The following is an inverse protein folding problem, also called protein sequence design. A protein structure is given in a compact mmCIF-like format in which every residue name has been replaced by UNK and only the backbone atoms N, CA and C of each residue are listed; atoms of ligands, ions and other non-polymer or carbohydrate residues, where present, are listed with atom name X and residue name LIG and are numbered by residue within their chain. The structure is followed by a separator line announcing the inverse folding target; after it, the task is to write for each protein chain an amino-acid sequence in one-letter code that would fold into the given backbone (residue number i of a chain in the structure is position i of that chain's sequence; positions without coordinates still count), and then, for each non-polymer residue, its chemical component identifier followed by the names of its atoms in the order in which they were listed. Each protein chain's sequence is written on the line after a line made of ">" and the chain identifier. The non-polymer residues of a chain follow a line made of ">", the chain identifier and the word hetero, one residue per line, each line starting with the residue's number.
data_IF_007527709030
#
_entry.id   IF_007527709030
#
_cell.length_a   1.000
_cell.length_b   1.000
_cell.length_c   1.000
_cell.angle_alpha   90.00
_cell.angle_beta   90.00
_cell.angle_gamma   90.00
#
_symmetry.space_group_name_H-M   'P 1'
#
loop_
_entity.id
_entity.type
_entity.pdbx_description
1 polymer ?
#
# COMPACT_ATOMS: atom_id res chain seq x y z
N UNK A 1 -38.15 11.52 19.98
CA UNK A 1 -36.49 12.52 19.70
C UNK A 1 -35.86 11.61 19.03
N UNK A 2 -36.09 9.97 18.75
CA UNK A 2 -34.85 9.37 17.25
C UNK A 2 -35.64 9.89 15.97
N UNK A 3 -36.39 10.46 15.45
CA UNK A 3 -36.99 11.09 13.94
C UNK A 3 -35.88 12.11 13.84
N UNK A 4 -35.52 13.23 14.55
CA UNK A 4 -34.52 13.94 14.71
C UNK A 4 -33.04 13.37 14.25
N UNK A 5 -32.67 12.35 15.21
CA UNK A 5 -31.05 11.90 15.20
C UNK A 5 -31.20 11.24 13.79
N UNK A 6 -31.93 10.13 13.30
CA UNK A 6 -32.24 9.43 12.14
C UNK A 6 -31.65 10.46 11.21
N UNK A 7 -32.83 11.85 10.55
CA UNK A 7 -32.71 12.77 10.15
C UNK A 7 -31.14 13.35 9.93
N UNK A 8 -30.67 13.40 11.03
CA UNK A 8 -29.24 14.18 11.28
C UNK A 8 -28.27 13.20 10.75
N UNK A 9 -28.45 11.86 11.41
CA UNK A 9 -27.29 10.92 10.40
C UNK A 9 -27.57 11.15 9.30
N UNK A 10 -28.40 11.21 8.38
CA UNK A 10 -28.67 10.95 7.05
C UNK A 10 -28.44 12.12 6.38
N UNK A 11 -28.50 13.27 6.82
CA UNK A 11 -27.93 14.11 5.94
C UNK A 11 -26.19 14.45 6.47
N UNK A 12 -25.87 14.67 7.36
CA UNK A 12 -24.40 14.30 8.00
C UNK A 12 -23.72 12.85 7.23
N UNK A 13 -24.22 12.20 6.66
CA UNK A 13 -23.59 11.16 5.82
C UNK A 13 -23.61 11.70 4.17
N UNK A 14 -24.67 12.46 4.20
CA UNK A 14 -25.17 12.85 2.34
C UNK A 14 -24.13 13.78 2.36
N UNK A 15 -24.25 15.14 3.10
CA UNK A 15 -22.48 15.51 3.45
C UNK A 15 -21.54 15.85 3.20
N UNK A 16 -21.21 14.34 4.20
CA UNK A 16 -19.99 13.20 4.08
C UNK A 16 -19.55 13.16 2.96
N UNK A 17 -20.15 12.06 2.08
CA UNK A 17 -20.53 11.89 0.98
C UNK A 17 -19.84 12.52 -0.23
N UNK A 18 -20.26 13.76 -0.63
CA UNK A 18 -20.05 14.75 -1.07
C UNK A 18 -18.55 15.36 -0.78
N UNK A 19 -18.36 15.71 0.19
CA UNK A 19 -16.97 15.90 0.99
C UNK A 19 -15.94 14.90 0.23
N UNK A 20 -16.45 13.47 0.51
CA UNK A 20 -15.36 12.52 -0.59
C UNK A 20 -15.03 12.67 -1.40
N UNK A 21 -15.91 13.06 -2.47
CA UNK A 21 -16.23 13.15 -3.92
C UNK A 21 -15.53 13.92 -4.31
N UNK A 22 -15.43 15.57 -3.63
CA UNK A 22 -14.79 16.72 -4.25
C UNK A 22 -13.24 16.49 -3.68
N UNK A 23 -13.22 15.94 -2.89
CA UNK A 23 -11.74 15.00 -2.44
C UNK A 23 -11.20 14.58 -3.87
N UNK A 24 -11.75 13.32 -4.04
CA UNK A 24 -11.36 12.46 -4.43
C UNK A 24 -11.28 13.29 -6.23
N UNK A 25 -12.24 14.16 -6.41
CA UNK A 25 -11.97 15.09 -8.07
C UNK A 25 -10.80 15.98 -7.49
N UNK A 26 -10.06 15.90 -6.43
CA UNK A 26 -9.29 16.99 -6.32
C UNK A 26 -9.19 18.46 -5.95
N UNK A 27 -10.96 18.75 -6.07
CA UNK A 27 -11.34 20.23 -5.42
C UNK A 27 -11.20 20.23 -3.74
N UNK A 28 -10.34 19.97 -3.64
CA UNK A 28 -9.39 20.89 -2.47
C UNK A 28 -10.21 21.86 -1.15
N UNK A 29 -10.27 23.08 -2.03
CA UNK A 29 -10.80 24.05 -1.44
C UNK A 29 -12.51 23.80 -1.45
N UNK A 30 -13.41 23.15 -2.36
CA UNK A 30 -14.47 22.78 -2.48
C UNK A 30 -14.67 21.48 -1.14
N UNK A 31 -13.78 20.83 -0.84
CA UNK A 31 -13.51 19.64 0.29
C UNK A 31 -13.73 20.33 1.57
N UNK A 32 -12.87 21.33 1.57
CA UNK A 32 -12.70 22.09 2.90
C UNK A 32 -13.98 22.88 3.17
N UNK A 33 -14.49 23.12 2.09
CA UNK A 33 -15.96 24.14 2.66
C UNK A 33 -17.14 23.02 2.84
N UNK A 34 -17.37 21.71 2.55
CA UNK A 34 -17.96 20.85 2.44
C UNK A 34 -17.86 20.42 3.75
N UNK A 35 -16.48 20.17 4.62
CA UNK A 35 -16.23 19.69 5.76
C UNK A 35 -16.19 20.49 7.13
N UNK A 36 -16.48 22.11 6.56
CA UNK A 36 -16.69 22.98 7.34
C UNK A 36 -18.05 23.31 7.35
N UNK A 37 -18.97 23.06 6.66
CA UNK A 37 -20.15 22.56 6.68
C UNK A 37 -20.75 21.30 7.29
N UNK A 38 -20.25 20.43 7.69
CA UNK A 38 -20.56 19.14 8.37
C UNK A 38 -20.34 20.11 9.97
N UNK A 39 -18.87 20.53 10.27
CA UNK A 39 -18.36 20.72 11.44
C UNK A 39 -19.70 21.91 12.33
N UNK A 40 -20.20 22.76 11.27
CA UNK A 40 -20.76 23.80 11.82
C UNK A 40 -22.26 22.94 12.30
N UNK A 41 -22.59 21.72 11.88
CA UNK A 41 -23.91 20.99 12.20
C UNK A 41 -23.05 19.84 13.75
N UNK A 42 -22.19 19.34 13.46
CA UNK A 42 -21.10 18.41 14.27
C UNK A 42 -20.09 18.78 14.35
N UNK A 43 -19.71 19.66 15.52
CA UNK A 43 -18.26 20.24 15.59
C UNK A 43 -17.28 19.15 16.13
N UNK A 44 -17.87 18.35 16.60
CA UNK A 44 -16.58 16.93 17.36
C UNK A 44 -16.47 16.03 16.19
N UNK A 45 -17.17 16.35 14.93
CA UNK A 45 -17.05 15.18 14.45
C UNK A 45 -15.20 14.90 13.42
N UNK A 46 -14.81 13.73 14.32
CA UNK A 46 -13.18 12.91 14.42
C UNK A 46 -13.28 13.23 12.57
N UNK A 47 -14.24 12.62 11.81
CA UNK A 47 -13.77 12.42 10.27
C UNK A 47 -13.53 13.35 9.40
N UNK A 48 -14.77 14.08 9.82
CA UNK A 48 -14.56 15.52 9.07
C UNK A 48 -13.65 16.49 9.18
N UNK A 49 -13.26 16.61 10.97
CA UNK A 49 -11.96 17.38 11.15
C UNK A 49 -10.60 16.57 10.57
N UNK A 50 -10.44 15.15 10.11
CA UNK A 50 -9.59 14.55 9.64
C UNK A 50 -9.49 14.56 8.31
N UNK A 51 -10.68 14.80 7.69
CA UNK A 51 -10.96 15.29 5.79
C UNK A 51 -10.46 16.21 5.59
N UNK A 52 -11.08 17.75 6.81
CA UNK A 52 -10.25 19.20 6.51
C UNK A 52 -9.16 18.99 6.97
N UNK A 53 -8.34 18.20 7.62
CA UNK A 53 -7.19 18.61 8.03
C UNK A 53 -5.94 18.19 6.44
N UNK A 54 -7.14 17.05 5.81
CA UNK A 54 -6.11 16.34 4.48
C UNK A 54 -6.46 17.51 3.59
N UNK A 55 -7.80 17.82 3.24
CA UNK A 55 -7.83 19.06 2.49
C UNK A 55 -7.02 20.29 2.78
N UNK A 56 -6.57 20.48 4.07
CA UNK A 56 -5.39 21.58 4.14
C UNK A 56 -3.99 21.42 3.41
N UNK A 57 -3.89 19.83 3.83
CA UNK A 57 -2.35 19.33 3.80
C UNK A 57 -2.53 19.45 2.27
N UNK A 58 -2.93 19.26 1.45
CA UNK A 58 -3.16 19.34 0.03
C UNK A 58 -2.92 20.25 -0.46
N UNK A 59 -3.36 21.37 0.10
CA UNK A 59 -3.42 23.09 -0.43
C UNK A 59 -2.06 23.31 -0.01
N UNK A 60 -1.42 22.89 0.94
CA UNK A 60 0.47 23.57 1.52
C UNK A 60 0.09 24.53 2.83
N UNK A 61 -1.67 24.29 3.06
CA UNK A 61 -2.06 24.78 4.50
C UNK A 61 -1.75 24.39 5.61
N UNK A 62 -0.42 24.21 5.85
CA UNK A 62 -0.12 23.42 7.21
C UNK A 62 -0.24 23.83 8.67
N UNK A 63 -0.73 24.66 8.61
CA UNK A 63 -0.95 25.77 9.90
C UNK A 63 -2.36 25.52 9.92
N UNK A 64 -3.45 25.57 9.44
CA UNK A 64 -4.66 25.20 9.27
C UNK A 64 -5.00 23.39 9.37
N UNK A 65 -3.91 22.93 8.61
CA UNK A 65 -4.16 21.47 8.83
C UNK A 65 -3.76 20.83 10.09
N UNK A 66 -2.98 21.30 10.43
CA UNK A 66 -2.22 21.25 12.07
C UNK A 66 -3.07 21.51 12.94
N UNK A 67 -4.27 22.48 12.97
CA UNK A 67 -5.21 22.87 14.00
C UNK A 67 -6.48 21.94 13.78
N UNK A 68 -7.10 21.85 12.62
CA UNK A 68 -7.91 20.35 12.31
C UNK A 68 -7.41 19.26 12.93
N UNK A 69 -6.59 18.50 12.90
CA UNK A 69 -6.03 17.39 13.18
C UNK A 69 -5.29 17.77 14.77
N UNK A 70 -5.70 18.33 15.52
CA UNK A 70 -5.21 18.63 17.00
C UNK A 70 -6.75 18.64 17.51
N UNK A 71 -7.76 19.46 16.83
CA UNK A 71 -9.19 19.11 17.23
C UNK A 71 -9.55 18.29 17.25
N UNK A 72 -8.97 17.21 16.17
CA UNK A 72 -9.70 16.00 15.84
C UNK A 72 -8.83 14.94 16.59
N UNK A 73 -7.98 15.14 17.44
CA UNK A 73 -7.04 14.64 18.73
C UNK A 73 -7.72 14.68 19.71
N UNK A 74 -8.64 15.96 20.13
CA UNK A 74 -9.38 17.20 21.11
C UNK A 74 -10.25 15.95 21.23
N UNK A 75 -11.22 15.72 20.36
CA UNK A 75 -12.34 15.22 20.06
C UNK A 75 -12.31 13.14 20.22
N UNK A 76 -11.45 12.87 19.40
CA UNK A 76 -11.33 11.79 19.56
C UNK A 76 -9.43 11.06 20.30
N UNK A 77 -8.96 11.36 21.49
CA UNK A 77 -7.47 11.15 21.94
C UNK A 77 -6.75 9.95 21.55
N UNK A 78 -7.80 8.60 21.07
CA UNK A 78 -7.15 7.69 20.42
C UNK A 78 -6.91 7.59 18.79
N UNK A 79 -7.32 8.33 18.38
CA UNK A 79 -7.01 8.35 16.75
C UNK A 79 -5.65 8.87 15.95
N UNK A 80 -5.67 7.44 15.60
CA UNK A 80 -4.49 7.32 15.62
C UNK A 80 -3.98 7.79 13.86
N UNK A 81 -4.71 8.39 13.02
CA UNK A 81 -4.81 9.51 12.14
C UNK A 81 -4.22 10.48 12.32
N UNK A 82 -5.20 11.20 13.07
CA UNK A 82 -4.38 12.70 13.67
C UNK A 82 -2.51 12.69 14.37
N UNK A 83 -2.74 11.61 14.78
CA UNK A 83 -1.24 11.10 15.56
C UNK A 83 -0.20 11.33 14.23
N UNK A 84 -0.18 10.26 13.39
CA UNK A 84 -0.01 10.16 11.90
C UNK A 84 0.45 11.48 11.67
N UNK A 85 -0.67 11.96 11.07
CA UNK A 85 -0.81 13.16 10.29
C UNK A 85 -0.07 14.71 10.96
N UNK A 86 -0.17 14.46 12.32
CA UNK A 86 0.78 16.21 13.19
C UNK A 86 1.95 15.44 13.48
N UNK A 87 2.59 14.29 13.53
CA UNK A 87 4.02 14.07 13.66
C UNK A 87 4.64 14.12 12.07
N UNK A 88 4.13 14.09 10.96
CA UNK A 88 4.15 14.07 9.45
C UNK A 88 4.47 15.65 9.05
N UNK A 89 3.42 16.68 9.58
CA UNK A 89 3.09 17.98 9.60
C UNK A 89 4.32 18.29 10.53
N UNK A 90 4.66 18.08 11.51
CA UNK A 90 5.87 18.60 12.34
C UNK A 90 7.39 18.69 11.52
N UNK A 91 7.73 17.51 10.46
CA UNK A 91 8.90 17.89 10.00
C UNK A 91 8.28 18.84 8.82
N UNK A 92 7.36 18.82 8.04
CA UNK A 92 7.18 19.50 6.82
C UNK A 92 7.24 21.18 7.26
N UNK A 93 6.68 21.32 8.60
CA UNK A 93 6.70 22.71 9.08
C UNK A 93 8.34 23.20 9.57
N UNK A 94 9.08 22.58 10.41
CA UNK A 94 10.55 22.85 10.30
C UNK A 94 11.27 22.51 9.24
N UNK A 95 10.44 21.57 7.85
CA UNK A 95 11.42 21.74 6.31
C UNK A 95 11.17 23.07 5.78
N UNK A 96 10.68 23.96 6.57
CA UNK A 96 10.02 25.40 5.83
C UNK A 96 9.41 25.01 4.33
N UNK A 97 9.32 24.27 4.25
CA UNK A 97 8.64 23.98 2.53
C UNK A 97 7.21 24.63 2.66
N UNK A 98 7.07 26.45 2.20
CA UNK A 98 5.74 26.44 1.87
C UNK A 98 5.83 26.55 0.64
N UNK A 99 4.93 24.87 0.02
CA UNK A 99 4.96 24.95 -0.94
C UNK A 99 3.40 26.11 -1.77
N UNK A 100 4.22 26.81 -2.11
CA UNK A 100 3.21 27.76 -2.93
C UNK A 100 2.95 26.41 -4.60
N UNK A 101 2.10 25.98 -4.38
CA UNK A 101 1.78 25.39 -5.25
C UNK A 101 -0.01 24.90 -5.75
N UNK A 102 0.03 26.49 -6.07
CA UNK A 102 -1.43 26.06 -7.13
C UNK A 102 -1.32 25.00 -7.86
N UNK A 103 -2.01 23.94 -7.74
CA UNK A 103 -2.09 23.22 -8.66
C UNK A 103 -1.10 21.70 -8.91
N UNK A 104 -1.84 20.53 -9.48
CA UNK A 104 -1.76 19.28 -9.94
C UNK A 104 -0.47 18.62 -9.47
N UNK A 105 -0.95 18.33 -8.17
CA UNK A 105 -0.91 17.10 -7.85
C UNK A 105 -1.36 16.16 -8.58
N UNK A 106 -0.72 15.84 -9.91
CA UNK A 106 -1.40 14.68 -10.45
C UNK A 106 -1.71 13.32 -9.66
N UNK A 107 -2.52 13.11 -8.82
CA UNK A 107 -3.23 11.96 -7.81
C UNK A 107 -3.82 11.09 -8.93
N UNK A 108 -3.41 9.58 -8.67
CA UNK A 108 -4.37 8.55 -9.33
C UNK A 108 -5.95 8.41 -9.18
N UNK A 109 -6.76 8.26 -10.12
CA UNK A 109 -8.28 7.84 -10.11
C UNK A 109 -8.43 6.64 -9.14
N UNK A 110 -9.10 6.82 -7.89
CA UNK A 110 -9.64 5.55 -7.12
C UNK A 110 -10.20 3.99 -8.30
N UNK A 111 -10.38 4.32 -9.78
CA UNK A 111 -10.72 3.59 -10.56
C UNK A 111 -9.49 2.87 -11.09
N UNK A 112 -8.20 3.18 -11.17
CA UNK A 112 -7.07 2.61 -11.54
C UNK A 112 -6.77 1.35 -10.95
N UNK A 113 -7.24 1.21 -9.70
CA UNK A 113 -7.27 -0.39 -8.85
C UNK A 113 -7.99 -1.83 -9.46
N UNK A 114 -8.57 -1.49 -10.25
CA UNK A 114 -8.80 -2.99 -11.38
C UNK A 114 -7.58 -3.48 -11.38
N UNK A 115 -7.01 -4.49 -10.19
CA UNK A 115 -6.69 -5.58 -10.29
C UNK A 115 -6.89 -6.49 -11.36
N UNK A 116 -5.76 -6.29 -12.71
CA UNK A 116 -5.80 -7.38 -14.02
C UNK A 116 -4.43 -8.38 -12.93
N UNK A 117 -4.61 -9.24 -12.94
CA UNK A 117 -3.60 -10.20 -12.34
C UNK A 117 -2.44 -10.48 -12.78
N UNK A 118 -1.59 -9.80 -12.36
CA UNK A 118 -0.02 -9.99 -12.62
C UNK A 118 0.46 -8.89 -13.37
N UNK A 119 -0.14 -8.16 -13.47
CA UNK A 119 0.32 -6.28 -14.12
C UNK A 119 0.85 -5.20 -13.39
N UNK A 120 0.09 -5.58 -11.82
CA UNK A 120 0.43 -4.54 -10.63
C UNK A 120 1.05 -5.49 -9.87
N UNK A 121 1.89 -5.06 -9.15
CA UNK A 121 2.26 -5.39 -7.68
C UNK A 121 2.53 -4.34 -6.64
N UNK A 122 2.77 -4.51 -5.39
CA UNK A 122 3.11 -3.73 -4.16
C UNK A 122 4.71 -4.01 -3.88
N UNK A 123 5.30 -3.49 -3.79
CA UNK A 123 6.96 -3.32 -3.82
C UNK A 123 6.97 -2.53 -2.89
N UNK A 124 8.11 -2.81 -1.98
CA UNK A 124 8.45 -1.92 -0.95
C UNK A 124 10.11 -1.29 -1.22
N UNK A 125 10.39 -0.40 -0.68
CA UNK A 125 11.18 0.52 -0.87
C UNK A 125 12.69 -0.02 0.01
N UNK A 126 13.85 -0.16 -0.56
CA UNK A 126 15.32 0.09 -0.26
C UNK A 126 15.86 1.41 -0.39
N UNK A 127 16.93 1.70 1.41
CA UNK A 127 17.33 2.88 1.08
C UNK A 127 17.08 4.71 0.51
N UNK A 128 15.69 4.09 1.21
CA UNK A 128 15.53 5.06 1.55
C UNK A 128 15.52 6.80 1.97
N UNK A 129 14.87 7.47 1.05
CA UNK A 129 15.12 9.40 1.46
C UNK A 129 15.53 9.32 2.73
N UNK A 130 15.62 11.32 3.36
CA UNK A 130 15.49 11.44 4.94
C UNK A 130 14.06 11.50 4.76
N UNK A 131 13.96 11.96 5.91
CA UNK A 131 12.32 12.08 6.44
C UNK A 131 11.53 12.69 6.22
N UNK A 132 11.98 14.04 5.74
CA UNK A 132 11.60 15.54 5.33
C UNK A 132 11.20 15.24 3.98
N UNK A 133 11.80 14.23 3.13
CA UNK A 133 11.44 14.33 1.58
C UNK A 133 9.92 13.01 1.86
N UNK A 134 10.52 11.98 2.42
CA UNK A 134 9.47 11.23 2.66
C UNK A 134 8.18 11.69 3.27
N UNK A 135 8.01 13.05 3.94
CA UNK A 135 7.31 13.50 4.35
C UNK A 135 6.40 14.20 3.52
N UNK A 136 6.75 14.39 2.16
CA UNK A 136 6.18 15.01 1.22
C UNK A 136 5.57 13.80 0.08
N UNK A 137 6.10 12.37 0.30
CA UNK A 137 5.14 11.38 -0.26
C UNK A 137 4.13 11.02 0.16
N UNK A 138 2.47 11.20 -0.36
CA UNK A 138 1.04 10.91 0.45
C UNK A 138 0.80 9.47 -0.16
N UNK A 139 0.29 8.90 0.12
CA UNK A 139 -0.93 7.74 -0.72
C UNK A 139 -1.58 7.89 -1.80
N UNK A 140 -1.00 7.24 -2.72
CA UNK A 140 -2.53 8.29 -4.23
C UNK A 140 -0.92 8.97 -4.93
N UNK A 141 -0.37 9.27 -4.75
CA UNK A 141 0.81 10.49 -5.59
C UNK A 141 1.54 9.06 -6.58
N UNK A 142 1.39 9.86 -7.76
CA UNK A 142 2.17 9.47 -8.53
C UNK A 142 4.25 9.40 -8.24
N UNK A 143 4.69 8.56 -8.68
CA UNK A 143 6.19 8.52 -8.81
C UNK A 143 6.67 7.59 -10.13
N UNK A 144 7.68 8.57 -10.29
CA UNK A 144 8.87 7.75 -11.62
C UNK A 144 9.64 6.88 -10.98
N UNK A 145 9.56 5.96 -11.98
CA UNK A 145 10.49 4.47 -12.00
C UNK A 145 11.86 4.46 -12.55
N UNK A 146 13.00 5.18 -12.45
CA UNK A 146 13.83 5.34 -13.06
C UNK A 146 14.89 4.09 -13.23
N UNK A 147 15.37 3.45 -14.33
CA UNK A 147 16.36 2.47 -14.02
C UNK A 147 17.77 3.38 -14.15
N UNK A 148 18.43 3.05 -12.79
CA UNK A 148 20.21 3.16 -12.82
C UNK A 148 20.70 1.77 -12.15
N UNK A 149 21.26 1.40 -13.85
CA UNK A 149 21.79 0.20 -13.74
C UNK A 149 21.38 -1.13 -13.25
N UNK A 150 21.51 -1.49 -11.85
CA UNK A 150 21.18 -2.59 -11.24
C UNK A 150 19.99 -2.59 -10.58
N UNK A 151 19.78 -1.14 -10.45
CA UNK A 151 18.62 -0.58 -9.28
C UNK A 151 17.34 0.27 -9.82
N UNK A 152 16.59 0.30 -9.09
CA UNK A 152 15.71 1.12 -10.07
C UNK A 152 15.38 2.47 -8.81
N UNK A 153 15.46 3.33 -9.56
CA UNK A 153 15.64 4.92 -8.46
C UNK A 153 13.42 4.93 -8.43
N UNK A 154 13.19 5.67 -7.76
CA UNK A 154 12.35 6.01 -7.43
C UNK A 154 12.34 7.21 -6.96
N UNK A 155 11.33 8.52 -7.93
CA UNK A 155 11.82 9.67 -7.61
C UNK A 155 9.83 10.55 -7.75
N UNK A 156 9.64 11.23 -6.82
CA UNK A 156 8.16 12.34 -6.70
C UNK A 156 8.65 13.26 -8.20
N UNK A 157 6.86 13.44 -8.59
CA UNK A 157 6.74 13.94 -9.91
C UNK A 157 7.35 15.54 -10.20
N UNK A 158 8.05 16.06 -8.76
CA UNK A 158 9.18 17.39 -8.07
C UNK A 158 10.55 17.08 -8.57
N UNK A 159 10.45 15.39 -9.10
CA UNK A 159 12.54 15.15 -9.06
C UNK A 159 12.82 14.94 -7.41
N UNK A 160 12.51 14.65 -6.79
CA UNK A 160 13.00 14.37 -5.25
C UNK A 160 13.43 12.75 -5.04
N UNK A 161 14.24 11.98 -4.90
CA UNK A 161 14.59 10.69 -4.64
C UNK A 161 13.99 10.54 -2.78
N UNK A 162 12.95 9.59 -3.40
CA UNK A 162 12.33 8.97 -2.40
C UNK A 162 12.89 7.85 -2.09
N UNK A 163 13.42 7.13 -2.95
CA UNK A 163 14.48 5.44 -2.78
C UNK A 163 14.79 4.69 -3.65
N UNK A 164 14.97 3.44 -3.30
CA UNK A 164 15.16 2.19 -4.67
C UNK A 164 14.59 0.95 -4.40
N UNK A 165 14.08 0.45 -5.45
CA UNK A 165 13.15 -0.69 -5.22
C UNK A 165 14.19 -1.91 -5.16
N UNK A 166 13.69 -2.84 -3.89
CA UNK A 166 14.00 -3.96 -3.39
C UNK A 166 14.71 -4.39 -4.51
N UNK A 167 15.92 -4.89 -4.22
CA UNK A 167 16.58 -5.91 -5.16
C UNK A 167 15.81 -7.05 -5.81
N UNK A 168 15.23 -7.69 -5.69
CA UNK A 168 14.25 -8.91 -5.86
C UNK A 168 13.34 -8.63 -6.96
N UNK A 169 12.33 -7.35 -6.48
CA UNK A 169 11.77 -6.99 -7.65
C UNK A 169 12.62 -6.22 -8.90
N UNK A 170 13.58 -5.19 -8.85
CA UNK A 170 14.61 -4.41 -9.49
C UNK A 170 15.02 -5.25 -10.52
N UNK A 171 15.43 -6.21 -10.24
CA UNK A 171 16.24 -7.11 -11.48
C UNK A 171 15.39 -7.69 -12.50
N UNK A 172 13.85 -8.05 -12.13
CA UNK A 172 12.83 -8.59 -13.11
C UNK A 172 12.62 -7.33 -13.56
N UNK A 173 12.03 -6.17 -13.32
CA UNK A 173 11.77 -5.06 -13.89
C UNK A 173 12.22 -4.31 -14.98
N UNK A 174 13.57 -4.52 -14.35
CA UNK A 174 15.03 -4.06 -15.11
C UNK A 174 15.06 -4.59 -16.22
N UNK A 175 14.99 -6.52 -16.51
CA UNK A 175 14.71 -6.84 -17.69
C UNK A 175 13.76 -6.73 -18.92
N UNK A 176 12.51 -6.13 -17.91
CA UNK A 176 11.47 -6.40 -18.76
C UNK A 176 11.47 -4.95 -19.48
N UNK A 177 11.59 -3.75 -18.83
CA UNK A 177 12.09 -2.68 -18.95
C UNK A 177 12.64 -2.51 -20.49
N UNK A 178 14.05 -3.30 -20.12
CA UNK A 178 14.97 -3.52 -21.52
C UNK A 178 14.65 -3.83 -22.58
N UNK A 179 13.24 -4.60 -22.67
CA UNK A 179 12.34 -5.86 -23.32
C UNK A 179 11.52 -4.60 -24.11
N UNK A 180 11.30 -3.20 -23.53
CA UNK A 180 10.24 -2.69 -23.70
C UNK A 180 9.06 -2.15 -23.53
N UNK A 181 9.25 -2.78 -21.93
CA UNK A 181 7.46 -2.71 -20.93
C UNK A 181 8.01 -1.63 -20.36
N UNK A 182 6.69 -0.28 -19.81
CA UNK A 182 6.64 0.56 -19.22
C UNK A 182 5.88 0.25 -18.07
N UNK A 183 6.04 1.20 -17.16
CA UNK A 183 5.52 0.72 -15.81
C UNK A 183 5.78 2.69 -15.17
N UNK A 184 4.41 2.69 -14.44
CA UNK A 184 3.88 3.62 -13.71
C UNK A 184 3.65 3.03 -12.15
N UNK A 185 4.65 4.62 -11.22
CA UNK A 185 4.44 3.48 -9.95
C UNK A 185 3.59 4.78 -9.05
N UNK A 186 2.40 4.04 -7.80
CA UNK A 186 1.80 5.17 -7.05
C UNK A 186 2.39 4.49 -5.56
N UNK A 187 2.34 6.15 -5.12
CA UNK A 187 2.68 5.45 -3.26
C UNK A 187 1.32 4.62 -2.40
N UNK A 188 1.76 3.58 -2.14
CA UNK A 188 0.40 3.29 -1.50
C UNK A 188 0.56 3.28 0.14
N UNK A 189 1.76 3.06 0.35
CA UNK A 189 1.48 3.91 2.19
C UNK A 189 3.14 4.14 2.41
N UNK A 190 2.99 5.32 3.16
CA UNK A 190 4.28 5.70 4.01
C UNK A 190 4.36 5.67 5.09
N UNK A 191 5.25 5.18 5.97
CA UNK A 191 5.59 5.02 7.32
C UNK A 191 6.96 5.79 7.37
N UNK A 192 7.29 6.06 8.63
CA UNK A 192 8.63 6.48 8.71
C UNK A 192 10.00 5.75 8.41
N UNK A 193 9.51 4.35 8.81
CA UNK A 193 10.92 3.61 8.06
C UNK A 193 10.70 2.45 7.23
N UNK A 194 9.15 2.45 6.91
CA UNK A 194 8.81 1.58 5.70
C UNK A 194 8.23 2.57 4.35
N UNK A 195 8.95 2.44 3.07
CA UNK A 195 7.51 2.85 2.22
C UNK A 195 7.69 1.74 0.78
N UNK A 196 6.08 1.89 0.61
CA UNK A 196 5.38 0.66 -0.17
C UNK A 196 4.50 1.43 -1.73
N UNK A 197 5.40 1.29 -2.99
CA UNK A 197 4.61 1.68 -3.43
C UNK A 197 3.94 0.32 -4.96
N UNK A 198 3.04 0.75 -5.05
CA UNK A 198 2.33 0.24 -6.16
C UNK A 198 2.65 0.32 -7.81
N UNK A 199 3.59 -0.74 -8.33
CA UNK A 199 4.17 -0.72 -9.51
C UNK A 199 3.00 -1.49 -10.82
N UNK A 200 2.90 -0.32 -11.76
CA UNK A 200 1.58 -1.06 -12.79
C UNK A 200 2.36 -0.82 -13.92
N UNK A 201 2.55 -2.10 -14.40
CA UNK A 201 2.90 -2.26 -16.37
C UNK A 201 1.67 -1.31 -16.94
N UNK A 202 1.96 -0.02 -17.59
CA UNK A 202 1.58 0.63 -18.79
C UNK A 202 1.10 0.16 -19.74
N UNK A 203 1.99 -0.47 -20.22
CA UNK A 203 2.74 -0.87 -21.67
C UNK A 203 3.81 -2.04 -21.52
N UNK A 204 3.07 -3.37 -21.98
CA UNK A 204 3.90 -4.47 -22.79
C UNK A 204 4.19 -4.12 -24.11
N UNK A 205 5.27 -4.75 -24.30
CA UNK A 205 6.04 -4.58 -25.80
C UNK A 205 5.42 -6.39 -26.24
N UNK A 206 5.19 -6.64 -27.70
CA UNK A 206 5.06 -7.84 -28.19
C UNK A 206 6.30 -8.57 -27.63
N UNK A 207 7.55 -8.56 -27.78
CA UNK A 207 8.63 -9.43 -27.39
C UNK A 207 8.61 -9.94 -25.71
N UNK A 208 7.88 -9.19 -25.13
CA UNK A 208 7.47 -9.27 -23.85
C UNK A 208 6.20 -10.28 -23.36
N UNK A 209 5.44 -10.66 -24.56
CA UNK A 209 4.13 -11.42 -24.16
C UNK A 209 4.53 -12.79 -23.47
N UNK A 210 3.28 -13.53 -22.91
CA UNK A 210 3.93 -14.50 -21.87
C UNK A 210 4.70 -13.82 -20.52
N UNK A 211 5.62 -12.97 -20.22
CA UNK A 211 6.18 -12.68 -18.92
C UNK A 211 5.21 -12.24 -18.28
N UNK A 212 5.15 -12.36 -17.14
CA UNK A 212 4.49 -11.96 -16.19
C UNK A 212 5.23 -11.12 -15.00
N UNK A 213 4.88 -9.09 -14.98
CA UNK A 213 5.57 -8.46 -14.01
C UNK A 213 5.63 -8.90 -12.89
N UNK A 214 4.68 -9.07 -12.22
CA UNK A 214 4.22 -9.61 -11.05
C UNK A 214 3.78 -10.91 -10.23
N UNK A 215 4.24 -12.02 -10.59
CA UNK A 215 4.36 -13.45 -10.54
C UNK A 215 4.01 -13.51 -9.07
N UNK A 216 2.62 -14.05 -8.88
CA UNK A 216 1.95 -14.21 -7.38
C UNK A 216 2.41 -15.78 -7.19
N UNK A 217 2.98 -16.04 -5.71
CA UNK A 217 3.16 -17.38 -5.55
C UNK A 217 1.92 -18.28 -5.19
N UNK A 218 1.92 -18.55 -6.94
CA UNK A 218 0.49 -19.77 -6.30
C UNK A 218 1.37 -20.88 -5.61
N UNK A 219 0.74 -21.20 -4.52
CA UNK A 219 1.33 -22.97 -3.94
C UNK A 219 1.78 -23.52 -5.05
N UNK A 220 3.02 -24.47 -5.13
CA UNK A 220 3.64 -25.34 -6.34
C UNK A 220 2.37 -26.74 -6.60
N UNK A 221 0.90 -26.38 -6.44
CA UNK A 221 0.01 -27.31 -6.61
C UNK A 221 -0.88 -27.20 -8.12
N UNK A 222 -0.17 -26.92 -8.99
CA UNK A 222 -0.85 -26.21 -10.70
C UNK A 222 -0.05 -26.77 -11.36
N UNK A 223 0.90 -27.96 -11.71
CA UNK A 223 1.54 -28.66 -12.61
C UNK A 223 1.29 -29.58 -13.35
N UNK A 224 0.22 -29.43 -13.53
CA UNK A 224 0.05 -30.74 -14.65
C UNK A 224 1.06 -31.26 -15.05
N UNK A 225 1.32 -32.73 -14.86
CA UNK A 225 2.49 -33.45 -15.63
C UNK A 225 1.76 -33.79 -17.03
N UNK A 226 2.06 -32.81 -18.34
CA UNK A 226 1.75 -33.27 -19.67
C UNK A 226 2.05 -34.91 -19.61
N UNK A 227 1.96 -35.63 -20.11
CA UNK A 227 1.93 -37.06 -20.54
C UNK A 227 3.07 -36.93 -21.14
N UNK A 228 4.66 -37.09 -21.33
CA UNK A 228 5.58 -37.45 -21.75
C UNK A 228 5.17 -39.20 -22.23
N UNK A 229 5.33 -39.30 -23.22
CA UNK A 229 5.24 -40.82 -23.68
C UNK A 229 6.76 -41.46 -23.98
N UNK A 230 7.41 -41.88 -22.77
CA UNK A 230 8.61 -42.30 -22.85
C UNK A 230 8.82 -43.79 -23.65
N UNK A 231 8.67 -43.77 -24.67
CA UNK A 231 9.13 -45.56 -25.38
C UNK A 231 9.78 -46.13 -24.87
N UNK A 232 9.20 -47.73 -23.92
CA UNK A 232 10.10 -48.35 -23.61
C UNK A 232 11.23 -48.97 -24.51
N UNK A 233 12.29 -49.17 -24.19
CA UNK A 233 13.53 -50.31 -24.52
C UNK A 233 13.95 -50.80 -23.45
N UNK A 234 13.40 -51.91 -22.57
CA UNK A 234 14.39 -52.65 -21.96
C UNK A 234 15.60 -53.46 -22.45
N UNK A 235 16.47 -53.62 -22.02
CA UNK A 235 17.48 -54.72 -21.90
C UNK A 235 18.44 -54.64 -20.50
N UNK A 236 18.89 -55.96 -20.13
CA UNK A 236 18.90 -55.96 -18.87
C UNK A 236 20.02 -55.94 -17.88
N UNK A 237 20.24 -55.81 -16.49
CA UNK A 237 22.06 -56.13 -15.35
C UNK A 237 22.24 -57.01 -15.67
N UNK A 238 23.61 -56.94 -14.61
CA UNK A 238 23.75 -58.20 -13.69
C UNK A 238 24.78 -57.24 -12.70
N UNK A 239 24.04 -57.16 -11.40
CA UNK A 239 25.00 -57.37 -10.23
C UNK A 239 26.13 -56.98 -9.64
N UNK A 240 26.39 -57.05 -8.53
CA UNK A 240 27.27 -56.82 -7.08
C UNK A 240 26.83 -55.72 -6.06
N UNK A 241 26.68 -56.14 -5.49
CA UNK A 241 27.13 -56.68 -3.86
C UNK A 241 26.67 -55.67 -2.63
N UNK A 242 26.60 -55.91 -1.79
CA UNK A 242 27.22 -55.58 -0.22
C UNK A 242 26.54 -54.43 0.36
N UNK A 243 25.59 -54.41 1.16
CA UNK A 243 25.49 -54.34 2.66
C UNK A 243 26.30 -53.22 3.22
N UNK A 244 26.02 -52.07 4.07
CA UNK A 244 26.55 -51.81 5.27
C UNK A 244 25.23 -51.45 5.99
N UNK A 245 24.63 -51.59 7.28
CA UNK A 245 23.39 -50.83 8.29
C UNK A 245 23.89 -50.59 8.87
N UNK A 246 24.01 -49.22 9.35
CA UNK A 246 23.68 -48.08 10.74
C UNK A 246 22.37 -47.61 11.07
N UNK A 247 21.82 -48.37 11.97
CA UNK A 247 20.88 -47.16 12.54
C UNK A 247 21.52 -47.32 14.20
N UNK A 248 21.17 -45.76 14.20
CA UNK A 248 20.72 -45.03 15.35
C UNK A 248 19.71 -44.55 15.94
N UNK A 249 18.89 -44.76 16.59
CA UNK A 249 17.61 -44.32 17.18
C UNK A 249 18.36 -43.15 18.30
N UNK A 250 17.32 -42.47 18.61
CA UNK A 250 16.31 -42.56 19.04
C UNK A 250 15.84 -41.16 19.68
N UNK A 251 14.69 -40.25 19.50
CA UNK A 251 14.19 -39.67 20.40
C UNK A 251 14.02 -38.54 20.98
N UNK A 252 12.92 -37.07 20.54
CA UNK A 252 11.86 -37.21 21.21
C UNK A 252 10.33 -36.28 20.81
N UNK A 253 9.64 -37.35 21.14
CA UNK A 253 8.33 -36.64 20.51
C UNK A 253 7.54 -35.99 22.07
N UNK A 254 7.12 -34.83 21.44
CA UNK A 254 6.40 -34.08 22.58
C UNK A 254 4.86 -33.51 22.33
N UNK A 255 4.04 -34.84 22.18
CA UNK A 255 2.45 -34.96 22.08
C UNK A 255 2.00 -33.42 23.43
N UNK A 256 1.13 -33.01 23.14
CA UNK A 256 0.42 -32.01 24.47
C UNK A 256 -1.08 -32.42 24.07
N UNK A 257 -1.62 -33.26 24.84
CA UNK A 257 -3.39 -33.59 24.46
C UNK A 257 -4.45 -32.56 24.69
N UNK A 258 -5.19 -32.42 24.14
CA UNK A 258 -6.33 -31.82 23.88
C UNK A 258 -7.68 -32.13 25.46
N UNK A 259 -7.97 -31.43 26.14
CA UNK A 259 -8.87 -31.57 26.86
C UNK A 259 -9.97 -30.57 26.89
N UNK A 260 -11.20 -31.54 26.44
CA UNK A 260 -12.45 -30.98 26.05
C UNK A 260 -13.43 -30.24 27.66
N UNK A 261 -13.75 -29.97 27.77
CA UNK A 261 -15.22 -29.11 28.23
C UNK A 261 -15.47 -30.02 29.38
N UNK A 262 -15.97 -29.34 30.55
CA UNK A 262 -16.80 -30.22 31.59
C UNK A 262 -17.80 -28.46 32.10
N UNK A 263 -18.82 -28.50 31.63
CA UNK A 263 -19.83 -27.33 32.11
C UNK A 263 -20.32 -27.70 33.53
N UNK A 264 -21.24 -26.63 34.43
CA UNK A 264 -22.08 -27.25 35.05
C UNK A 264 -21.94 -27.62 36.67
N UNK A 265 -21.98 -26.62 37.53
CA UNK A 265 -23.35 -26.08 37.91
C UNK A 265 -23.10 -25.42 40.07
N UNK A 266 -23.82 -24.65 39.55
CA UNK A 266 -24.25 -23.95 41.09
C UNK A 266 -24.06 -23.93 42.13
N UNK A 267 -23.56 -22.38 42.79
CA UNK A 267 -24.68 -21.88 43.85
C UNK A 267 -24.82 -20.53 43.79
#
# INVERSE_FOLDING_TARGET
>A
MAYNDDEQAKLKKQHSQSAIELALSGRWRDAIAANQAILELFPQDVEALNRLGRAHMELGEYTMAQAAYKKSKEADPYNSIADRNLRRLEVLVVSGSKTNVEGNGQRVEPQVFLEETGKAGVVNLSSLAPREVLAHAVAGDKVNLLPAGAVIRIETVAGEYVGSVEPRHALRLLKLMRGGNRYSGTVVSSTEDKLSIMIRETYQDPSQVGQISFPTRLPAAARKPELESVAEETEPAPEGEEAEVAVEENLEEETYPEEEDEEELEV
#
